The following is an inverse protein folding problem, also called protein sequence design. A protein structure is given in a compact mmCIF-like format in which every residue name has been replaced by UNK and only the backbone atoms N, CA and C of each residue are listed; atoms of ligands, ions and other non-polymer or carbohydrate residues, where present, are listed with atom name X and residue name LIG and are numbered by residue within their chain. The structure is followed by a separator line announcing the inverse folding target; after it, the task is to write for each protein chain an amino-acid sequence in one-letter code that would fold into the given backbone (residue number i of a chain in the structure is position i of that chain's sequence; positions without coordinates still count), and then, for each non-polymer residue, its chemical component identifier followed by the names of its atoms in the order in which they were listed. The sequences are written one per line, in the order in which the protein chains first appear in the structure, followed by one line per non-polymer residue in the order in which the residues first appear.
data_IF_079764058940
#
_entry.id   IF_079764058940
#
_cell.length_a   1.000
_cell.length_b   1.000
_cell.length_c   1.000
_cell.angle_alpha   90.00
_cell.angle_beta   90.00
_cell.angle_gamma   90.00
#
_symmetry.space_group_name_H-M   'P 1'
#
loop_
_entity.id
_entity.type
_entity.pdbx_description
1 polymer ?
#
# COMPACT_ATOMS: atom_id res chain seq x y z
N UNK A 1 -11.80 3.28 -8.48
CA UNK A 1 -10.39 3.67 -8.82
C UNK A 1 -10.19 3.01 -7.21
N UNK A 2 -9.24 1.94 -6.76
CA UNK A 2 -8.75 1.32 -5.82
C UNK A 2 -7.43 1.89 -5.78
N UNK A 3 -6.40 2.52 -4.75
CA UNK A 3 -5.18 2.64 -4.68
C UNK A 3 -4.86 1.46 -4.00
N UNK A 4 -3.12 0.44 -4.41
CA UNK A 4 -2.77 -0.40 -3.51
C UNK A 4 -1.40 -0.45 -3.21
N UNK A 5 -0.47 -0.31 -2.56
CA UNK A 5 0.61 0.03 -2.19
C UNK A 5 0.82 -1.31 -0.79
N UNK A 6 2.61 -1.16 -0.88
CA UNK A 6 2.93 -1.89 0.33
C UNK A 6 3.27 -1.13 1.32
N UNK A 7 3.50 -1.53 2.96
CA UNK A 7 4.17 -0.93 3.64
C UNK A 7 5.33 -2.07 4.71
N UNK A 8 6.44 -1.37 5.05
CA UNK A 8 6.84 -1.93 6.19
C UNK A 8 6.30 -1.68 7.74
N UNK A 9 6.75 -3.17 8.32
CA UNK A 9 6.29 -3.20 9.44
C UNK A 9 6.25 -1.56 10.43
N UNK A 10 5.59 -1.41 11.59
CA UNK A 10 5.61 -0.05 12.12
C UNK A 10 3.97 0.57 12.09
N UNK A 11 4.16 2.33 12.54
CA UNK A 11 3.13 2.92 12.52
C UNK A 11 3.34 3.66 11.84
N UNK A 12 2.14 4.14 11.07
CA UNK A 12 2.39 4.65 10.01
C UNK A 12 1.39 5.84 9.96
N UNK A 13 1.39 7.61 9.44
CA UNK A 13 0.75 8.38 9.15
C UNK A 13 0.92 8.52 8.12
N UNK A 14 -0.92 8.64 7.17
CA UNK A 14 -0.92 8.65 6.38
C UNK A 14 -2.08 9.78 6.01
N UNK A 15 -1.62 10.63 4.62
CA UNK A 15 -2.22 11.58 4.39
C UNK A 15 -2.98 11.42 2.76
N UNK A 16 -4.30 11.27 2.26
CA UNK A 16 -4.57 11.28 1.22
C UNK A 16 -4.65 12.63 0.94
N UNK A 17 -4.32 12.73 -0.53
CA UNK A 17 -4.59 14.00 -1.33
C UNK A 17 -5.46 13.47 -2.38
N UNK A 18 -6.28 14.41 -2.93
CA UNK A 18 -7.19 14.52 -3.90
C UNK A 18 -7.17 16.17 -4.55
N UNK A 19 -6.34 15.78 -6.24
CA UNK A 19 -5.84 16.85 -6.53
C UNK A 19 -6.58 16.99 -8.06
N UNK A 20 -6.91 18.20 -8.10
CA UNK A 20 -7.89 19.15 -9.48
C UNK A 20 -6.87 19.18 -10.56
N UNK A 21 -6.63 18.69 -11.78
CA UNK A 21 -6.04 19.42 -13.33
C UNK A 21 -6.86 20.18 -13.29
N UNK A 22 -8.15 20.96 -13.86
CA UNK A 22 -8.93 21.62 -14.34
C UNK A 22 -9.44 22.60 -13.41
N UNK A 23 -9.29 22.42 -11.76
CA UNK A 23 -9.91 24.21 -10.96
C UNK A 23 -9.12 24.04 -9.97
N UNK A 24 -8.04 24.91 -10.04
CA UNK A 24 -7.48 25.78 -8.75
C UNK A 24 -8.45 26.17 -7.55
N UNK A 25 -8.15 25.31 -6.53
CA UNK A 25 -8.44 25.38 -4.58
C UNK A 25 -9.41 24.07 -5.15
N UNK A 26 -9.73 23.41 -5.71
CA UNK A 26 -10.75 22.44 -5.45
C UNK A 26 -10.22 21.14 -4.86
N UNK A 27 -8.46 21.34 -4.72
CA UNK A 27 -7.34 20.58 -3.63
C UNK A 27 -8.43 19.83 -2.84
N UNK A 28 -8.29 18.67 -1.41
CA UNK A 28 -8.90 18.46 -0.52
C UNK A 28 -7.64 17.48 -0.13
N UNK A 29 -6.79 17.42 0.96
CA UNK A 29 -6.01 17.23 2.06
C UNK A 29 -6.90 16.34 2.93
N UNK A 30 -6.70 15.00 2.97
CA UNK A 30 -7.46 13.92 4.25
C UNK A 30 -6.25 13.47 5.01
N UNK A 31 -6.55 13.22 6.46
CA UNK A 31 -5.66 12.91 7.47
C UNK A 31 -6.07 11.49 7.90
N UNK A 32 -5.49 10.56 7.80
CA UNK A 32 -5.87 8.93 7.76
C UNK A 32 -5.44 8.90 9.56
N UNK A 33 -6.21 7.80 10.07
CA UNK A 33 -5.87 7.59 11.23
C UNK A 33 -4.59 6.58 11.04
N UNK A 34 -3.87 6.98 12.06
CA UNK A 34 -2.44 5.99 12.16
C UNK A 34 -2.64 4.35 11.97
N UNK A 35 -2.14 4.24 11.11
CA UNK A 35 -1.76 2.73 10.32
C UNK A 35 -0.93 1.54 11.21
N UNK A 36 -1.23 1.13 11.85
CA UNK A 36 -0.24 -0.14 12.53
C UNK A 36 -0.02 -1.17 11.62
N UNK A 37 1.22 -1.21 10.90
CA UNK A 37 1.30 -2.37 10.02
C UNK A 37 2.36 -3.41 10.92
N UNK A 38 1.40 -4.75 11.26
CA UNK A 38 2.14 -5.69 11.96
C UNK A 38 3.25 -6.05 10.53
N UNK A 39 4.41 -6.53 11.46
CA UNK A 39 5.45 -7.47 10.41
C UNK A 39 4.67 -8.67 10.29
N UNK A 40 4.43 -9.06 9.13
CA UNK A 40 4.19 -10.52 8.89
C UNK A 40 5.44 -11.43 8.83
N UNK A 41 5.11 -12.47 9.40
CA UNK A 41 5.99 -13.75 9.94
C UNK A 41 6.67 -13.84 8.50
N UNK A 42 8.00 -13.59 8.14
CA UNK A 42 8.64 -13.78 6.47
C UNK A 42 8.30 -15.44 6.02
N UNK A 43 6.66 -15.40 5.44
CA UNK A 43 6.28 -16.26 4.70
C UNK A 43 7.07 -16.28 2.87
N UNK A 44 8.52 -16.36 3.17
CA UNK A 44 9.48 -16.80 1.91
C UNK A 44 7.92 -17.81 1.49
N UNK A 45 7.53 -17.99 0.71
CA UNK A 45 6.99 -19.32 -0.34
C UNK A 45 7.45 -19.08 -1.40
N UNK A 46 8.59 -19.95 -1.12
CA UNK A 46 9.56 -20.00 -2.00
C UNK A 46 9.00 -21.91 -2.17
N UNK A 47 7.85 -21.75 -2.70
CA UNK A 47 7.58 -23.24 -3.09
C UNK A 47 6.64 -23.25 -4.92
N UNK A 48 8.08 -23.51 -5.40
CA UNK A 48 7.45 -24.48 -6.79
C UNK A 48 9.07 -24.51 -7.34
N UNK A 49 9.63 -25.94 -6.49
CA UNK A 49 10.37 -27.02 -6.97
C UNK A 49 10.08 -28.17 -7.88
N UNK A 50 10.01 -27.70 -8.98
CA UNK A 50 10.50 -28.57 -9.92
C UNK A 50 9.73 -29.52 -9.84
N UNK A 51 8.99 -30.04 -11.43
CA UNK A 51 8.83 -30.78 -12.91
C UNK A 51 7.79 -30.86 -13.31
N UNK A 52 8.30 -30.86 -14.67
CA UNK A 52 7.41 -31.55 -15.94
C UNK A 52 7.90 -31.34 -17.22
N UNK A 53 8.95 -32.69 -18.00
CA UNK A 53 9.60 -33.15 -18.71
C UNK A 53 8.21 -32.50 -20.37
N UNK A 54 9.41 -31.93 -21.17
CA UNK A 54 9.08 -32.14 -22.66
C UNK A 54 10.36 -32.11 -23.35
#
# INVERSE_FOLDING_TARGET
TKLEFTLGSGEWKLKLYLICDSYSGADQDFDLEPLKVAEGDSSDEESDEEMAED
#
